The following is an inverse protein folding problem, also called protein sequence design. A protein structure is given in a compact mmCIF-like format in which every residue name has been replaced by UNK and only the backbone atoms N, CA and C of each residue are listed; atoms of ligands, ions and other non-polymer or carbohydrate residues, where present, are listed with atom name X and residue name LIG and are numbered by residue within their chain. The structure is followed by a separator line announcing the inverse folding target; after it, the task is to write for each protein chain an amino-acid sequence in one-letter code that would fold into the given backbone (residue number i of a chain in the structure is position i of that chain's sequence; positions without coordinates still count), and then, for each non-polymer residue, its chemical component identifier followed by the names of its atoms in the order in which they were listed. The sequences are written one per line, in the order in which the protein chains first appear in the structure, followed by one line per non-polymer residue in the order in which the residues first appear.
data_IF_365560987021
#
_entry.id   IF_365560987021
#
_cell.length_a   1.000
_cell.length_b   1.000
_cell.length_c   1.000
_cell.angle_alpha   90.00
_cell.angle_beta   90.00
_cell.angle_gamma   90.00
#
_symmetry.space_group_name_H-M   'P 1'
#
loop_
_entity.id
_entity.type
_entity.pdbx_description
1 polymer ?
#
# COMPACT_ATOMS: atom_id res chain seq x y z
N UNK A 1 19.12 25.15 0.60
CA UNK A 1 18.60 24.01 1.20
C UNK A 1 19.44 22.67 0.86
N UNK A 2 20.04 21.69 1.11
CA UNK A 2 20.79 20.60 0.63
C UNK A 2 19.05 19.37 1.12
N UNK A 3 18.54 19.21 -0.55
CA UNK A 3 17.96 18.01 -0.23
C UNK A 3 18.62 16.84 -0.23
N UNK A 4 18.17 15.98 0.86
CA UNK A 4 18.40 14.97 1.10
C UNK A 4 18.69 14.14 0.14
N UNK A 5 19.80 13.70 -1.11
CA UNK A 5 19.77 12.62 -2.48
C UNK A 5 18.90 11.35 -2.13
N UNK A 6 17.95 11.09 -0.92
CA UNK A 6 17.42 9.53 -1.21
C UNK A 6 15.88 10.15 -0.79
N UNK A 7 15.18 11.06 -0.85
CA UNK A 7 13.81 12.11 -1.06
C UNK A 7 13.58 12.06 -2.40
N UNK A 8 12.32 11.10 -2.24
CA UNK A 8 11.48 10.75 -3.49
C UNK A 8 10.22 12.04 -3.49
N UNK A 9 10.74 12.69 -4.58
CA UNK A 9 9.44 13.85 -4.95
C UNK A 9 8.05 13.53 -5.42
N UNK A 10 7.08 13.70 -5.47
CA UNK A 10 5.67 13.11 -6.17
C UNK A 10 5.84 13.45 -7.88
N UNK A 11 6.25 14.48 -8.17
CA UNK A 11 6.97 14.63 -9.59
C UNK A 11 7.80 13.46 -10.58
N UNK A 12 8.58 13.03 -9.25
CA UNK A 12 9.31 11.59 -10.13
C UNK A 12 8.76 10.38 -10.01
N UNK A 13 7.21 10.39 -9.82
CA UNK A 13 6.41 8.98 -9.46
C UNK A 13 5.85 9.02 -10.86
N UNK A 14 5.68 8.03 -11.11
CA UNK A 14 4.68 7.48 -12.54
C UNK A 14 3.19 7.74 -11.92
N UNK A 15 2.43 7.62 -13.12
CA UNK A 15 0.78 8.15 -12.90
C UNK A 15 0.22 7.21 -11.93
N UNK A 16 0.43 5.60 -11.79
CA UNK A 16 -0.14 4.72 -10.94
C UNK A 16 0.63 4.92 -9.41
N UNK A 17 1.91 5.28 -9.35
CA UNK A 17 2.03 5.88 -7.92
C UNK A 17 1.53 7.07 -7.56
N UNK A 18 1.52 8.10 -8.59
CA UNK A 18 0.57 9.11 -8.12
C UNK A 18 -0.74 9.25 -7.79
N UNK A 19 -1.58 7.86 -8.66
CA UNK A 19 -2.70 7.74 -7.96
C UNK A 19 -3.08 7.24 -6.90
N UNK A 20 -2.20 6.29 -6.81
CA UNK A 20 -1.75 5.52 -5.17
C UNK A 20 -1.96 6.81 -3.86
N UNK A 21 -1.20 7.69 -4.09
CA UNK A 21 -0.27 8.58 -3.03
C UNK A 21 -1.82 9.74 -2.90
N UNK A 22 -2.08 9.89 -4.19
CA UNK A 22 -3.16 11.10 -3.94
C UNK A 22 -4.13 10.73 -3.38
N UNK A 23 -4.57 9.03 -3.62
CA UNK A 23 -5.98 8.12 -3.01
C UNK A 23 -5.49 8.28 -1.19
N UNK A 24 -4.42 7.85 -1.09
CA UNK A 24 -3.94 8.09 0.46
C UNK A 24 -4.18 9.17 1.27
N UNK A 25 -3.77 10.17 0.40
CA UNK A 25 -3.37 11.53 1.21
C UNK A 25 -5.27 12.33 1.32
N UNK A 26 -5.92 11.76 -0.08
CA UNK A 26 -7.43 12.26 0.59
C UNK A 26 -8.66 11.37 1.25
N UNK A 27 -7.59 10.56 1.24
CA UNK A 27 -9.05 9.75 2.73
C UNK A 27 -8.19 9.95 3.88
N UNK A 28 -6.60 10.27 4.03
CA UNK A 28 -6.35 10.87 5.33
C UNK A 28 -6.83 12.04 6.00
N UNK A 29 -6.62 12.93 4.77
CA UNK A 29 -7.69 14.31 4.92
C UNK A 29 -9.02 14.39 5.49
N UNK A 30 -9.80 13.25 4.21
CA UNK A 30 -11.44 12.99 5.07
C UNK A 30 -11.69 12.71 6.21
N UNK A 31 -11.08 11.63 6.44
CA UNK A 31 -10.90 10.98 7.97
C UNK A 31 -10.73 11.87 8.91
N UNK A 32 -9.57 12.83 8.56
CA UNK A 32 -9.02 14.00 10.14
C UNK A 32 -10.37 15.25 10.14
N UNK A 33 -11.01 15.45 8.55
CA UNK A 33 -12.25 16.24 8.70
C UNK A 33 -13.68 16.07 9.75
N UNK A 34 -13.43 14.17 9.46
CA UNK A 34 -14.62 13.65 10.05
C UNK A 34 -15.50 13.35 8.79
N UNK A 35 -15.10 13.43 7.58
CA UNK A 35 -15.99 13.18 6.80
C UNK A 35 -15.36 11.60 6.11
N UNK A 36 -16.88 11.35 4.85
CA UNK A 36 -16.51 9.67 4.50
C UNK A 36 -15.45 10.31 3.47
N UNK A 37 -14.59 9.27 3.55
CA UNK A 37 -13.62 9.32 2.13
C UNK A 37 -14.30 8.97 0.88
N UNK A 38 -15.13 7.67 0.47
CA UNK A 38 -15.83 6.82 -0.41
C UNK A 38 -15.80 7.84 -1.23
N UNK A 39 -17.12 8.67 -1.15
CA UNK A 39 -17.22 9.90 -2.60
C UNK A 39 -15.93 10.14 -3.36
N UNK A 40 -14.97 10.85 -2.64
CA UNK A 40 -13.64 11.12 -3.42
C UNK A 40 -13.03 10.12 -4.22
N UNK A 41 -13.27 9.13 -3.12
CA UNK A 41 -12.28 7.79 -3.71
C UNK A 41 -12.91 7.38 -5.07
N UNK A 42 -13.80 7.16 -5.12
CA UNK A 42 -15.10 6.88 -6.19
C UNK A 42 -14.42 7.79 -7.13
N UNK A 43 -14.75 8.85 -7.08
CA UNK A 43 -14.53 10.24 -8.15
C UNK A 43 -13.24 9.71 -8.98
N UNK A 44 -12.33 9.70 -8.05
CA UNK A 44 -10.62 9.47 -8.55
C UNK A 44 -10.25 8.23 -8.96
N UNK A 45 -10.79 6.73 -8.56
CA UNK A 45 -11.07 5.61 -8.99
C UNK A 45 -11.60 5.38 -10.61
N UNK A 46 -13.13 5.90 -10.72
CA UNK A 46 -13.53 5.85 -11.92
C UNK A 46 -12.66 6.45 -13.04
N UNK A 47 -11.73 7.36 -12.59
CA UNK A 47 -11.53 7.85 -14.20
C UNK A 47 -10.13 7.41 -14.81
N UNK A 48 -10.30 6.55 -14.48
CA UNK A 48 -8.82 5.05 -14.68
C UNK A 48 -9.74 3.34 -14.25
N UNK A 49 -11.06 3.62 -14.29
CA UNK A 49 -12.09 2.76 -14.78
C UNK A 49 -11.80 1.57 -13.51
N UNK A 50 -11.51 1.86 -12.37
CA UNK A 50 -10.79 0.92 -11.03
C UNK A 50 -11.96 1.10 -9.83
N UNK A 51 -13.48 1.60 -10.00
CA UNK A 51 -13.93 1.95 -9.14
C UNK A 51 -14.50 0.68 -8.06
N UNK A 52 -14.03 -0.73 -8.25
CA UNK A 52 -14.15 -1.32 -7.56
C UNK A 52 -12.65 -1.66 -6.57
N UNK A 53 -11.63 -0.96 -6.57
CA UNK A 53 -10.87 -0.48 -5.91
C UNK A 53 -11.55 -0.08 -3.96
N UNK A 54 -11.85 0.68 -4.76
CA UNK A 54 -12.54 1.98 -3.66
C UNK A 54 -12.71 1.02 -2.18
N UNK A 55 -13.24 -0.11 -2.09
CA UNK A 55 -13.83 -0.38 -1.23
C UNK A 55 -12.59 -1.54 -0.41
N UNK A 56 -11.69 -2.11 -1.03
CA UNK A 56 -10.38 -3.02 -0.84
C UNK A 56 -9.08 -1.98 -0.45
N UNK A 57 -9.35 -0.48 -0.95
CA UNK A 57 -8.30 0.31 -0.61
C UNK A 57 -9.10 1.26 0.67
N UNK A 58 -10.28 1.37 1.10
CA UNK A 58 -11.02 2.07 2.08
C UNK A 58 -10.55 1.02 3.60
N UNK A 59 -10.89 0.01 3.46
CA UNK A 59 -10.68 -1.40 4.34
C UNK A 59 -9.07 -1.57 4.61
N UNK A 60 -8.33 -1.25 3.65
CA UNK A 60 -6.88 -1.40 4.07
C UNK A 60 -6.32 0.01 4.50
N UNK A 61 -7.09 0.94 4.28
CA UNK A 61 -6.74 2.52 5.04
C UNK A 61 -7.48 2.28 6.76
N UNK A 62 -7.94 1.46 6.65
CA UNK A 62 -8.66 1.79 8.06
C UNK A 62 -8.14 0.75 8.77
N UNK A 63 -7.70 -0.42 8.32
CA UNK A 63 -6.91 -1.69 8.65
C UNK A 63 -5.67 -0.66 9.72
N UNK A 64 -5.00 0.16 8.96
CA UNK A 64 -3.24 0.59 9.23
C UNK A 64 -3.93 1.54 10.13
N UNK A 65 -5.12 2.69 9.79
CA UNK A 65 -5.43 3.86 11.17
C UNK A 65 -5.67 3.57 12.01
N UNK A 66 -6.28 2.35 12.64
CA UNK A 66 -6.99 1.92 13.42
C UNK A 66 -5.65 1.11 14.36
N UNK A 67 -4.63 0.61 13.64
CA UNK A 67 -4.10 -0.80 14.44
C UNK A 67 -2.52 -0.34 14.03
N UNK A 68 -2.27 0.99 13.59
CA UNK A 68 -0.63 0.86 13.71
C UNK A 68 0.17 0.98 14.72
N UNK A 69 1.37 0.45 14.87
CA UNK A 69 1.89 0.65 16.69
C UNK A 69 2.91 1.68 16.32
N UNK A 70 2.83 2.40 15.16
CA UNK A 70 3.53 3.32 15.06
C UNK A 70 2.54 5.01 14.07
N UNK A 71 3.11 6.25 14.49
CA UNK A 71 2.75 7.27 13.75
C UNK A 71 2.59 7.18 12.27
N UNK A 72 1.42 7.05 12.10
CA UNK A 72 0.96 7.64 10.10
C UNK A 72 1.56 8.83 9.61
N UNK A 73 2.80 8.47 8.87
CA UNK A 73 3.22 9.71 8.18
C UNK A 73 3.08 9.82 6.48
N UNK A 74 1.82 10.69 6.33
CA UNK A 74 1.04 11.03 5.09
C UNK A 74 1.00 12.23 5.51
N UNK A 75 1.78 12.40 3.79
CA UNK A 75 1.84 14.48 3.68
C UNK A 75 0.79 15.14 3.39
N UNK A 76 0.58 16.25 3.35
CA UNK A 76 -0.79 17.15 2.52
C UNK A 76 -0.96 17.61 1.27
N UNK A 77 -1.90 17.03 0.71
CA UNK A 77 -1.81 17.33 -0.99
C UNK A 77 -0.87 18.43 -1.46
N UNK A 78 -0.20 19.17 -1.07
CA UNK A 78 0.22 20.37 -1.35
C UNK A 78 2.15 20.13 -1.46
N UNK A 79 2.30 19.16 -0.82
CA UNK A 79 3.56 18.25 -0.45
C UNK A 79 3.84 17.88 -1.75
N UNK A 80 5.39 18.28 -2.35
CA UNK A 80 5.96 17.47 -3.09
C UNK A 80 6.83 16.53 -2.32
N UNK A 81 7.02 16.21 -1.04
CA UNK A 81 7.21 15.06 -0.42
C UNK A 81 6.62 13.73 -0.70
N UNK A 82 7.10 12.83 -0.21
CA UNK A 82 6.57 11.44 -0.05
C UNK A 82 6.87 11.57 1.58
N UNK A 83 5.28 10.80 2.31
CA UNK A 83 6.10 10.64 3.96
C UNK A 83 5.88 9.18 3.47
N UNK A 84 6.67 8.71 4.82
CA UNK A 84 7.38 6.90 4.84
C UNK A 84 6.15 6.24 4.86
N UNK A 85 4.55 6.58 5.70
CA UNK A 85 3.75 5.80 5.46
C UNK A 85 3.60 5.50 4.13
N UNK A 86 3.26 6.86 2.99
CA UNK A 86 3.18 6.31 1.92
C UNK A 86 4.12 5.63 0.87
N UNK A 87 5.17 5.65 1.03
CA UNK A 87 6.44 4.96 0.73
C UNK A 87 5.92 3.19 0.98
N UNK A 88 5.93 3.30 2.09
CA UNK A 88 5.65 1.67 2.96
C UNK A 88 4.62 1.25 2.11
N UNK A 89 3.54 1.76 1.34
CA UNK A 89 2.10 1.09 0.76
C UNK A 89 2.56 1.00 -0.24
N UNK A 90 3.19 2.19 -1.72
CA UNK A 90 3.38 2.14 -2.17
C UNK A 90 4.54 0.60 -2.54
N UNK A 91 5.18 0.05 -1.83
CA UNK A 91 6.15 -0.96 -2.14
C UNK A 91 5.41 -2.03 -1.27
N UNK A 92 4.59 -2.57 -0.51
CA UNK A 92 3.58 -3.05 -0.36
C UNK A 92 2.61 -3.83 -1.43
N UNK A 93 2.42 -2.80 -2.33
CA UNK A 93 1.43 -3.05 -3.51
C UNK A 93 2.13 -3.47 -4.20
N UNK A 94 3.59 -2.72 -4.79
CA UNK A 94 4.54 -3.34 -6.00
C UNK A 94 4.84 -4.54 -5.58
N UNK A 95 5.11 -4.94 -4.06
CA UNK A 95 5.53 -6.01 -4.25
C UNK A 95 4.88 -7.42 -4.07
N UNK A 96 2.98 -7.55 -3.61
CA UNK A 96 2.01 -8.14 -3.99
C UNK A 96 2.06 -8.51 -5.20
N UNK A 97 2.00 -7.21 -6.02
CA UNK A 97 1.52 -7.47 -7.52
C UNK A 97 3.10 -7.95 -8.31
N UNK A 98 3.68 -7.82 -8.22
CA UNK A 98 4.92 -8.58 -8.53
C UNK A 98 5.19 -10.13 -7.98
N UNK A 99 4.78 -10.30 -6.89
CA UNK A 99 4.48 -11.62 -5.89
C UNK A 99 5.97 -12.03 -5.64
N UNK A 100 6.97 -10.73 -5.06
CA UNK A 100 7.93 -10.76 -4.92
C UNK A 100 8.01 -11.08 -2.91
N UNK A 101 9.27 -12.06 -2.47
CA UNK A 101 9.54 -11.95 -1.23
C UNK A 101 9.50 -11.48 -0.28
N UNK A 102 8.83 -11.27 0.72
CA UNK A 102 9.11 -10.28 1.73
C UNK A 102 8.73 -10.52 3.30
N UNK A 103 8.74 -9.55 4.26
CA UNK A 103 8.31 -9.77 5.51
C UNK A 103 7.71 -8.68 5.96
N UNK A 104 6.07 -8.64 6.26
CA UNK A 104 5.06 -8.07 6.13
C UNK A 104 5.46 -7.17 7.74
N UNK A 105 6.15 -7.56 8.87
CA UNK A 105 6.29 -6.64 9.70
C UNK A 105 7.20 -5.74 9.50
N UNK A 106 7.92 -5.54 8.29
CA UNK A 106 9.73 -4.85 8.00
C UNK A 106 8.66 -3.51 7.12
N UNK A 107 7.50 -4.01 6.38
CA UNK A 107 6.92 -3.17 5.55
C UNK A 107 5.83 -1.85 6.23
N UNK A 108 4.36 -3.00 6.72
CA UNK A 108 3.61 -2.38 7.69
C UNK A 108 3.68 -3.09 9.34
N UNK A 109 4.03 -1.73 10.23
CA UNK A 109 3.99 -1.95 11.30
C UNK A 109 2.91 -1.91 12.25
N UNK A 110 2.04 -3.24 12.18
CA UNK A 110 0.11 -3.25 12.83
C UNK A 110 0.54 -4.09 13.88
N UNK A 111 -0.01 -3.73 14.66
CA UNK A 111 -0.30 -4.37 16.27
C UNK A 111 -0.46 -6.12 16.61
N UNK A 112 -0.94 -6.56 15.58
CA UNK A 112 -1.43 -8.33 15.94
C UNK A 112 -1.58 -8.79 14.76
N UNK A 113 -1.29 -10.13 14.75
CA UNK A 113 -1.56 -10.88 13.88
C UNK A 113 -2.52 -10.85 12.76
N UNK A 114 -4.29 -10.59 13.93
CA UNK A 114 -5.33 -10.89 13.09
C UNK A 114 -5.42 -9.64 12.07
N UNK A 115 -5.06 -8.52 12.58
CA UNK A 115 -5.18 -7.21 11.52
C UNK A 115 -3.93 -7.64 10.14
N UNK A 116 -2.78 -8.02 10.64
CA UNK A 116 -2.23 -8.43 9.40
C UNK A 116 -2.69 -8.89 8.04
N UNK A 117 -3.42 -10.23 8.73
CA UNK A 117 -3.97 -10.73 7.58
C UNK A 117 -5.20 -10.15 6.91
N UNK A 118 -6.11 -9.35 8.04
CA UNK A 118 -7.27 -8.42 7.35
C UNK A 118 -6.42 -7.87 6.33
N UNK A 119 -5.63 -6.55 6.59
CA UNK A 119 -4.42 -6.26 5.84
C UNK A 119 -4.23 -6.90 4.63
N UNK A 120 -3.44 -8.18 4.44
CA UNK A 120 -3.31 -8.53 3.24
C UNK A 120 -4.42 -9.05 2.62
N UNK A 121 -5.26 -8.92 2.73
CA UNK A 121 -6.96 -9.67 2.17
C UNK A 121 -7.06 -8.52 1.46
N UNK A 122 -7.28 -7.47 1.75
CA UNK A 122 -7.53 -6.26 1.10
C UNK A 122 -6.81 -5.32 0.35
N UNK A 123 -5.62 -5.34 0.75
CA UNK A 123 -4.35 -5.22 -0.56
C UNK A 123 -4.20 -6.35 -1.82
N UNK A 124 -4.25 -7.42 -1.36
CA UNK A 124 -4.40 -8.45 -2.72
C UNK A 124 -5.63 -7.97 -3.24
N UNK A 125 -7.07 -7.70 -3.35
CA UNK A 125 -8.05 -7.34 -3.41
C UNK A 125 -7.78 -6.17 -4.19
N UNK A 126 -6.77 -5.12 -3.66
CA UNK A 126 -6.76 -3.34 -4.37
C UNK A 126 -5.65 -4.22 -5.65
N UNK A 127 -4.75 -5.03 -5.55
CA UNK A 127 -3.74 -5.25 -6.55
C UNK A 127 -4.34 -6.02 -7.65
N UNK A 128 -5.77 -7.16 -7.32
CA UNK A 128 -6.35 -7.25 -8.26
C UNK A 128 -6.84 -6.81 -9.27
N UNK A 129 -7.70 -5.38 -8.54
CA UNK A 129 -8.33 -4.58 -9.07
C UNK A 129 -7.11 -3.45 -10.13
N UNK A 130 -5.98 -3.31 -9.76
CA UNK A 130 -4.94 -2.73 -10.49
C UNK A 130 -4.64 -3.30 -11.57
N UNK A 131 -4.69 -4.73 -11.27
CA UNK A 131 -3.96 -5.80 -12.26
C UNK A 131 -5.08 -6.12 -13.49
N UNK A 132 -6.50 -5.95 -13.12
CA UNK A 132 -7.26 -6.16 -14.07
C UNK A 132 -7.38 -4.91 -14.91
N UNK A 133 -7.17 -3.78 -14.64
CA UNK A 133 -7.23 -2.40 -15.12
C UNK A 133 -5.63 -2.18 -16.08
N UNK A 134 -4.84 -3.02 -15.69
CA UNK A 134 -3.70 -3.13 -15.86
C UNK A 134 -2.58 -2.04 -15.56
N UNK A 135 -2.83 -1.59 -14.26
CA UNK A 135 -2.13 -0.50 -13.78
C UNK A 135 -1.15 -1.40 -13.02
N UNK A 136 -0.19 -0.75 -13.77
CA UNK A 136 1.37 -1.75 -12.34
C UNK A 136 1.96 -0.41 -11.85
N UNK A 137 2.06 -1.02 -10.37
CA UNK A 137 3.48 0.06 -9.24
C UNK A 137 4.48 -0.13 -9.74
N UNK A 138 5.33 0.46 -10.10
CA UNK A 138 6.46 0.07 -10.85
C UNK A 138 7.13 -0.04 -9.12
N UNK A 139 8.61 -1.51 -9.42
CA UNK A 139 9.10 -1.80 -8.33
C UNK A 139 10.67 -0.71 -7.86
N UNK A 140 10.66 -0.20 -7.03
CA UNK A 140 11.88 0.99 -6.96
C UNK A 140 12.61 -0.63 -5.74
N UNK A 141 14.18 -0.51 -6.17
CA UNK A 141 15.05 -1.47 -5.79
C UNK A 141 15.74 -0.49 -4.31
N UNK A 142 15.06 0.74 -4.43
CA UNK A 142 15.75 1.93 -3.25
C UNK A 142 14.90 1.60 -1.83
N UNK A 143 13.53 1.06 -2.49
CA UNK A 143 12.63 0.55 -1.42
C UNK A 143 12.67 -0.96 -0.98
N UNK A 144 13.00 -1.58 -1.86
CA UNK A 144 12.92 -3.11 -1.96
C UNK A 144 13.83 -2.98 -0.93
N UNK A 145 15.09 -2.68 -0.59
CA UNK A 145 16.52 -3.32 -0.22
C UNK A 145 16.25 -3.29 1.10
N UNK A 146 15.48 -2.21 2.13
CA UNK A 146 14.87 -1.96 3.05
C UNK A 146 13.98 -3.25 3.74
N UNK A 147 13.10 -4.06 2.93
CA UNK A 147 12.00 -4.94 3.13
C UNK A 147 12.60 -6.20 2.65
N UNK A 148 13.17 -6.11 1.79
CA UNK A 148 13.75 -8.09 1.69
C UNK A 148 14.23 -8.40 2.71
N UNK A 149 14.07 -9.69 2.98
CA UNK A 149 14.22 -10.49 4.23
C UNK A 149 15.72 -10.87 3.41
N UNK A 150 17.18 -10.34 3.82
CA UNK A 150 18.31 -11.46 3.59
C UNK A 150 18.39 -12.85 3.37
N UNK A 151 18.79 -12.71 2.15
CA UNK A 151 18.76 -14.15 0.95
C UNK A 151 19.12 -15.31 2.14
N UNK A 152 19.75 -15.32 3.27
CA UNK A 152 20.55 -16.46 4.17
C UNK A 152 19.16 -16.14 5.30
N UNK A 153 18.21 -15.21 5.75
CA UNK A 153 17.21 -16.18 6.33
C UNK A 153 16.04 -16.92 5.90
N UNK A 154 16.06 -16.75 4.63
CA UNK A 154 15.18 -17.25 3.32
C UNK A 154 15.06 -18.88 3.82
N UNK A 155 16.05 -19.34 4.06
CA UNK A 155 16.05 -21.24 4.34
C UNK A 155 15.57 -21.74 5.40
N UNK A 156 15.31 -21.02 6.37
CA UNK A 156 14.45 -21.70 7.76
C UNK A 156 13.17 -21.29 8.19
N UNK A 157 12.45 -20.02 7.40
CA UNK A 157 11.28 -19.47 7.89
C UNK A 157 10.63 -19.08 6.42
N UNK A 158 10.72 -19.83 5.05
CA UNK A 158 9.62 -19.30 4.03
C UNK A 158 8.81 -20.14 4.35
N UNK A 159 7.55 -19.29 5.08
CA UNK A 159 6.21 -19.62 4.93
C UNK A 159 5.58 -18.94 3.54
N UNK A 160 6.03 -19.86 2.62
CA UNK A 160 5.07 -19.33 1.52
C UNK A 160 3.55 -19.70 1.89
N UNK A 161 2.89 -18.41 2.09
CA UNK A 161 1.65 -18.30 2.03
C UNK A 161 0.96 -18.44 1.35
N UNK A 162 0.44 -19.11 0.61
CA UNK A 162 0.31 -19.33 -1.19
C UNK A 162 -1.71 -19.27 -0.72
N UNK A 163 -1.39 -18.00 -0.37
CA UNK A 163 -3.05 -17.40 -0.13
C UNK A 163 -4.24 -17.54 -1.07
N UNK A 164 -3.19 -17.83 -2.49
CA UNK A 164 -4.38 -18.32 -3.49
C UNK A 164 -4.86 -19.48 -3.20
N UNK A 165 -4.71 -20.83 -2.80
CA UNK A 165 -5.32 -22.09 -2.30
C UNK A 165 -5.69 -22.09 -1.58
N UNK A 166 -5.79 -20.95 -0.19
CA UNK A 166 -6.69 -20.87 1.08
C UNK A 166 -8.12 -20.19 0.48
N UNK A 167 -8.03 -19.17 -0.07
CA UNK A 167 -9.57 -18.34 -0.62
C UNK A 167 -10.27 -18.91 -1.31
N UNK A 168 -9.91 -20.43 -1.99
CA UNK A 168 -10.77 -21.04 -2.93
C UNK A 168 -11.11 -22.12 -1.81
N UNK A 169 -10.93 -22.11 -0.30
CA UNK A 169 -11.47 -23.14 0.10
C UNK A 169 -12.43 -22.27 1.39
N UNK A 170 -12.96 -21.47 1.43
CA UNK A 170 -13.64 -20.49 2.34
C UNK A 170 -14.99 -20.26 1.23
N UNK A 171 -14.90 -20.56 -0.24
CA UNK A 171 -16.08 -20.15 -0.90
C UNK A 171 -16.81 -21.72 -0.89
#
# INVERSE_FOLDING_TARGET
MLTNPNEILVPNLKDPERLLIWSIREWVINIMRAKNPIPKLIEGFSKVLIQEAVMPFDKMMRTIGYNSSVPIDVRCHCSNLIGRTEIDLLCLIAIIQNELPFDFNKVIKISNKQNHMEMMRHSIKLVESLNRAEIKIPVRNEFLNKYQKNKNEIINNVIFYDFRNKLKKCT
#
